data_IF_486639164966
#
_entry.id   IF_486639164966
#
_cell.length_a   1.000
_cell.length_b   1.000
_cell.length_c   1.000
_cell.angle_alpha   90.00
_cell.angle_beta   90.00
_cell.angle_gamma   90.00
#
_symmetry.space_group_name_H-M   'P 1'
#
loop_
_entity.id
_entity.type
_entity.pdbx_description
1 polymer ?
#
# COMPACT_ATOMS: atom_id res chain seq x y z
N UNK A 1 -17.28 23.12 3.99
CA UNK A 1 -16.33 24.11 3.47
C UNK A 1 -15.13 23.43 4.04
N UNK A 2 -14.61 22.27 3.86
CA UNK A 2 -13.37 21.56 3.85
C UNK A 2 -12.28 22.48 4.17
N UNK A 3 -11.92 23.10 5.10
CA UNK A 3 -10.39 23.68 5.15
C UNK A 3 -9.09 22.71 5.33
N UNK A 4 -8.77 21.99 4.48
CA UNK A 4 -7.81 21.19 4.99
C UNK A 4 -6.39 22.22 4.74
N UNK A 5 -6.46 22.74 5.25
CA UNK A 5 -4.76 23.49 5.63
C UNK A 5 -3.53 23.21 4.56
N UNK A 6 -3.05 24.31 3.80
CA UNK A 6 -2.28 23.80 2.86
C UNK A 6 -1.31 25.05 3.74
N UNK A 7 0.27 24.44 3.23
CA UNK A 7 1.33 24.91 3.66
C UNK A 7 2.18 25.17 2.16
N UNK A 8 2.01 26.44 2.19
CA UNK A 8 3.01 27.28 0.56
C UNK A 8 4.74 26.75 0.77
N UNK A 9 5.32 25.71 -0.21
CA UNK A 9 6.88 25.43 -0.19
C UNK A 9 7.17 26.91 0.35
N UNK A 10 7.04 27.57 -0.57
CA UNK A 10 7.72 29.12 -0.86
C UNK A 10 7.47 29.93 0.29
N UNK A 11 6.61 30.43 0.62
CA UNK A 11 6.15 31.37 1.46
C UNK A 11 5.90 31.23 3.08
N UNK A 12 6.31 29.59 3.57
CA UNK A 12 5.62 29.06 4.93
C UNK A 12 4.34 29.10 5.41
N UNK A 13 3.40 29.59 4.33
CA UNK A 13 1.91 30.29 5.34
C UNK A 13 0.74 29.26 4.69
N UNK A 14 0.19 29.17 5.58
CA UNK A 14 -0.91 28.11 5.35
C UNK A 14 -2.30 28.59 4.46
N UNK A 15 -2.98 28.17 3.58
CA UNK A 15 -4.02 28.91 2.81
C UNK A 15 -4.98 27.57 2.56
N UNK A 16 -6.18 27.89 1.72
CA UNK A 16 -6.96 26.65 1.69
C UNK A 16 -6.85 26.01 -0.04
N UNK A 17 -7.60 25.28 0.14
CA UNK A 17 -7.44 24.43 -1.22
C UNK A 17 -7.67 25.22 -2.19
N UNK A 18 -8.21 26.34 -2.39
CA UNK A 18 -8.35 27.69 -3.77
C UNK A 18 -6.96 28.40 -3.80
N UNK A 19 -5.99 29.00 -2.12
CA UNK A 19 -5.10 29.71 -2.72
C UNK A 19 -3.55 28.83 -2.43
N UNK A 20 -4.13 27.74 -2.57
CA UNK A 20 -2.71 27.00 -2.57
C UNK A 20 -1.44 26.89 -3.07
N UNK A 21 -1.38 27.49 -4.36
CA UNK A 21 -0.13 27.28 -5.30
C UNK A 21 0.18 28.68 -5.40
N UNK A 22 1.21 29.48 -5.40
CA UNK A 22 1.70 30.59 -5.73
C UNK A 22 1.21 31.47 -6.39
N UNK A 23 0.63 31.34 -7.46
CA UNK A 23 -0.15 32.48 -8.26
C UNK A 23 -1.55 32.60 -7.29
N UNK A 24 -2.45 32.01 -6.85
CA UNK A 24 -3.59 31.95 -6.06
C UNK A 24 -3.28 32.99 -4.88
N UNK A 25 -2.32 33.24 -4.42
CA UNK A 25 -1.83 34.21 -2.72
C UNK A 25 -0.73 35.00 -3.86
N UNK A 26 -0.34 36.53 -3.05
CA UNK A 26 0.67 37.04 -3.57
C UNK A 26 1.42 36.64 -2.68
N UNK A 27 2.31 35.30 -3.41
CA UNK A 27 3.10 34.66 -2.90
C UNK A 27 4.64 35.71 -2.92
N UNK A 28 5.37 36.01 -1.98
CA UNK A 28 6.81 36.24 -2.04
C UNK A 28 7.91 35.72 -2.84
N UNK A 29 7.74 34.21 -2.84
CA UNK A 29 9.08 33.48 -3.58
C UNK A 29 8.65 33.32 -5.01
N UNK A 30 9.80 33.65 -6.09
CA UNK A 30 9.61 34.07 -7.81
C UNK A 30 8.90 32.43 -7.64
N UNK A 31 8.15 32.75 -8.71
CA UNK A 31 7.76 31.39 -9.58
C UNK A 31 8.90 30.34 -9.86
N UNK A 32 8.59 29.55 -9.27
CA UNK A 32 9.92 28.82 -9.20
C UNK A 32 9.25 27.87 -10.75
N UNK A 33 10.55 28.02 -11.31
CA UNK A 33 10.13 26.98 -12.67
C UNK A 33 10.38 25.52 -12.30
N UNK A 34 9.29 25.25 -11.33
CA UNK A 34 9.33 23.75 -10.52
C UNK A 34 8.47 23.42 -12.04
N UNK A 35 10.04 23.01 -13.06
CA UNK A 35 9.61 22.03 -14.11
C UNK A 35 8.18 21.74 -14.48
N UNK A 36 7.11 22.42 -15.45
CA UNK A 36 6.26 21.77 -16.22
C UNK A 36 6.53 20.69 -16.70
N UNK A 37 6.59 19.50 -15.62
CA UNK A 37 7.70 18.58 -16.58
C UNK A 37 6.40 17.69 -17.23
N UNK A 38 6.69 17.77 -18.17
CA UNK A 38 5.42 17.35 -19.48
C UNK A 38 6.28 15.87 -19.49
N UNK A 39 4.89 14.72 -18.87
CA UNK A 39 5.00 13.27 -18.93
C UNK A 39 4.25 12.48 -19.84
N UNK A 40 4.75 11.92 -20.73
CA UNK A 40 4.05 11.50 -21.87
C UNK A 40 3.88 9.91 -21.77
N UNK A 41 2.88 9.97 -22.04
CA UNK A 41 2.69 7.73 -21.66
C UNK A 41 3.15 6.99 -22.84
N UNK A 42 4.04 5.95 -22.84
CA UNK A 42 4.03 4.89 -24.17
C UNK A 42 2.89 4.77 -23.94
N UNK A 43 3.05 3.89 -25.09
CA UNK A 43 1.43 2.91 -25.75
C UNK A 43 2.47 1.57 -25.96
N UNK A 44 3.60 1.31 -25.65
CA UNK A 44 4.15 0.10 -25.99
C UNK A 44 4.30 -0.48 -24.29
N UNK A 45 4.61 0.00 -23.19
CA UNK A 45 4.83 0.30 -21.97
C UNK A 45 4.06 0.58 -20.83
N UNK A 46 3.38 1.37 -21.45
CA UNK A 46 2.59 2.55 -20.25
C UNK A 46 3.29 3.16 -19.23
N UNK A 47 4.70 2.97 -19.64
CA UNK A 47 5.76 4.08 -18.48
C UNK A 47 5.59 4.90 -19.10
N UNK A 48 5.73 6.08 -17.90
CA UNK A 48 5.13 7.95 -18.03
C UNK A 48 7.05 8.07 -18.27
N UNK A 49 7.33 8.34 -19.36
CA UNK A 49 8.46 9.15 -19.79
C UNK A 49 8.68 10.88 -19.72
N UNK A 50 10.01 11.17 -19.32
CA UNK A 50 9.88 12.91 -18.89
C UNK A 50 10.27 13.12 -20.28
N UNK A 51 9.24 14.37 -20.80
CA UNK A 51 9.79 15.02 -21.79
C UNK A 51 10.64 16.26 -21.69
N UNK A 52 11.87 16.67 -21.68
CA UNK A 52 12.97 17.31 -21.49
C UNK A 52 12.75 19.00 -22.71
N UNK A 53 12.69 20.05 -21.88
CA UNK A 53 12.34 21.13 -22.77
C UNK A 53 12.67 21.18 -24.08
N UNK A 54 11.94 21.64 -25.08
CA UNK A 54 12.13 22.04 -26.28
C UNK A 54 12.37 20.67 -27.30
N UNK A 55 11.76 19.15 -26.48
CA UNK A 55 11.84 18.12 -27.06
C UNK A 55 10.19 17.67 -27.25
N UNK A 56 10.00 17.28 -28.62
CA UNK A 56 8.40 16.81 -29.03
C UNK A 56 8.36 15.73 -28.24
N UNK A 57 6.98 15.33 -27.83
CA UNK A 57 6.41 13.84 -27.43
C UNK A 57 7.14 13.01 -27.83
N UNK A 58 6.56 12.73 -29.36
CA UNK A 58 6.64 11.76 -30.24
C UNK A 58 8.33 11.19 -30.63
N UNK A 59 9.15 12.25 -30.50
CA UNK A 59 10.30 11.66 -30.07
C UNK A 59 11.50 11.39 -29.04
N UNK A 60 10.41 11.66 -27.95
CA UNK A 60 11.07 11.30 -26.84
C UNK A 60 10.54 9.56 -26.57
N UNK A 61 9.14 9.44 -27.11
CA UNK A 61 8.94 8.07 -27.16
C UNK A 61 9.49 7.27 -27.77
N UNK A 62 10.02 7.48 -29.06
CA UNK A 62 10.77 6.83 -30.11
C UNK A 62 11.89 6.39 -29.25
N UNK A 63 12.65 7.37 -28.85
CA UNK A 63 14.10 7.61 -28.51
C UNK A 63 13.44 6.16 -27.23
N UNK A 64 12.78 6.32 -25.96
CA UNK A 64 12.91 5.48 -25.64
C UNK A 64 12.38 4.32 -25.47
N UNK A 65 11.49 3.74 -27.02
CA UNK A 65 11.42 2.14 -27.43
C UNK A 65 12.63 1.66 -27.80
N UNK A 66 14.16 2.67 -28.20
CA UNK A 66 14.97 2.50 -29.13
C UNK A 66 15.75 2.39 -28.06
N UNK A 67 16.08 2.75 -26.39
CA UNK A 67 17.38 2.70 -25.64
C UNK A 67 17.02 1.30 -24.60
N UNK A 68 16.03 0.50 -25.13
CA UNK A 68 16.34 -0.76 -24.22
C UNK A 68 15.82 -0.79 -23.13
N UNK A 69 15.23 0.55 -22.44
CA UNK A 69 14.39 0.60 -21.60
C UNK A 69 13.16 0.13 -21.34
N UNK A 70 12.28 0.24 -22.35
CA UNK A 70 10.79 -0.25 -22.78
C UNK A 70 10.74 -1.30 -22.62
N UNK A 71 9.67 -1.97 -21.53
CA UNK A 71 9.61 -3.21 -21.66
C UNK A 71 8.04 -3.34 -21.82
N UNK A 72 7.64 -4.31 -22.90
CA UNK A 72 6.17 -4.76 -23.19
C UNK A 72 5.47 -5.17 -22.46
N UNK A 73 6.01 -6.41 -21.33
CA UNK A 73 5.35 -6.80 -19.95
C UNK A 73 4.93 -5.78 -19.23
N UNK A 74 5.29 -4.63 -19.02
CA UNK A 74 5.08 -3.64 -17.85
C UNK A 74 3.14 -3.09 -18.62
N UNK A 75 3.36 -3.00 -19.59
CA UNK A 75 1.67 -3.18 -20.22
C UNK A 75 0.78 -3.66 -19.39
N UNK A 76 0.96 -4.98 -20.11
CA UNK A 76 0.15 -6.17 -19.47
C UNK A 76 -0.05 -5.88 -17.81
N UNK A 77 0.70 -5.93 -17.28
CA UNK A 77 0.53 -5.19 -15.64
C UNK A 77 -0.16 -4.11 -15.34
N UNK A 78 0.06 -2.91 -15.34
CA UNK A 78 -0.64 -1.87 -15.24
C UNK A 78 -1.94 -2.43 -16.02
N UNK A 79 -2.27 -2.45 -16.81
CA UNK A 79 -3.37 -2.66 -17.67
C UNK A 79 -4.49 -3.53 -17.09
N UNK A 80 -3.37 -5.03 -16.86
CA UNK A 80 -4.23 -6.21 -17.12
C UNK A 80 -4.26 -6.17 -15.08
N UNK A 81 -5.00 -5.08 -14.26
CA UNK A 81 -5.45 -5.28 -12.90
C UNK A 81 -6.73 -6.51 -12.90
N UNK A 82 -6.44 -6.92 -11.75
CA UNK A 82 -7.31 -7.87 -11.08
C UNK A 82 -9.03 -7.69 -11.38
N UNK A 83 -9.70 -8.30 -11.33
CA UNK A 83 -11.23 -8.07 -11.52
C UNK A 83 -11.40 -8.93 -9.82
N UNK A 84 -12.71 -8.72 -9.26
CA UNK A 84 -13.09 -9.19 -8.41
C UNK A 84 -14.09 -10.47 -8.73
N UNK A 85 -13.07 -11.80 -7.81
CA UNK A 85 -13.71 -12.94 -8.52
C UNK A 85 -15.44 -13.00 -8.09
N UNK A 86 -15.80 -12.22 -7.54
CA UNK A 86 -17.59 -12.54 -7.05
C UNK A 86 -18.25 -12.27 -8.87
N UNK A 87 -19.81 -13.34 -8.94
CA UNK A 87 -20.01 -13.42 -10.45
C UNK A 87 -21.10 -12.03 -10.36
N UNK A 88 -21.07 -11.81 -11.42
CA UNK A 88 -22.00 -10.55 -11.43
C UNK A 88 -20.98 -9.14 -10.97
N UNK A 89 -19.82 -9.11 -10.44
CA UNK A 89 -19.05 -7.74 -10.03
C UNK A 89 -18.00 -7.42 -11.20
N UNK A 90 -18.22 -6.39 -11.46
CA UNK A 90 -17.01 -5.87 -12.79
C UNK A 90 -15.79 -5.34 -12.22
N UNK A 91 -15.63 -4.83 -10.97
CA UNK A 91 -14.86 -3.78 -10.42
C UNK A 91 -13.59 -4.31 -10.04
N UNK A 92 -12.64 -3.71 -10.41
CA UNK A 92 -11.45 -3.61 -10.51
C UNK A 92 -10.31 -3.61 -9.03
N UNK A 93 -10.08 -4.74 -9.01
CA UNK A 93 -8.80 -4.79 -7.67
C UNK A 93 -7.70 -3.78 -7.63
N UNK A 94 -7.79 -2.64 -7.10
CA UNK A 94 -6.76 -1.72 -6.86
C UNK A 94 -6.11 -2.00 -5.22
N UNK A 95 -5.07 -1.51 -5.44
CA UNK A 95 -4.57 -1.12 -3.90
C UNK A 95 -5.55 -0.91 -3.08
N UNK A 96 -6.34 -0.15 -3.34
CA UNK A 96 -7.09 0.67 -2.04
C UNK A 96 -8.37 -0.36 -2.34
N UNK A 97 -8.67 -0.86 -3.15
CA UNK A 97 -9.93 -1.08 -3.23
C UNK A 97 -10.01 -2.49 -3.16
N UNK A 98 -8.65 -3.31 -2.83
CA UNK A 98 -8.40 -4.83 -2.31
C UNK A 98 -8.47 -5.22 -1.05
N UNK A 99 -9.50 -6.27 -0.73
CA UNK A 99 -9.43 -6.97 0.27
C UNK A 99 -9.17 -8.26 0.74
N UNK A 100 -8.22 -9.15 1.10
CA UNK A 100 -7.84 -10.33 1.05
C UNK A 100 -9.23 -11.16 2.79
N UNK A 101 -9.68 -11.41 2.11
CA UNK A 101 -10.57 -12.10 3.30
C UNK A 101 -10.15 -13.46 4.16
N UNK A 102 -10.13 -13.21 5.58
CA UNK A 102 -8.93 -13.69 6.39
C UNK A 102 -9.30 -15.48 7.05
N UNK A 103 -10.83 -15.73 6.32
CA UNK A 103 -11.27 -17.07 6.44
C UNK A 103 -11.04 -17.98 5.32
N UNK A 104 -11.03 -17.08 3.94
CA UNK A 104 -10.67 -18.11 2.41
C UNK A 104 -9.28 -17.45 2.24
N UNK A 105 -8.64 -16.54 2.21
CA UNK A 105 -7.80 -16.12 1.41
C UNK A 105 -8.15 -15.11 -0.02
N UNK A 106 -9.13 -15.57 -0.66
CA UNK A 106 -9.63 -14.76 -1.39
C UNK A 106 -9.69 -13.23 -1.62
N UNK A 107 -8.83 -12.39 -2.39
CA UNK A 107 -9.07 -10.84 -2.44
C UNK A 107 -9.97 -10.95 -3.44
N UNK A 108 -10.67 -9.68 -3.08
CA UNK A 108 -12.39 -9.06 -3.29
C UNK A 108 -12.19 -7.59 -3.36
N UNK A 109 -13.29 -7.28 -4.12
CA UNK A 109 -13.77 -5.53 -3.95
C UNK A 109 -13.89 -5.10 -2.52
N UNK A 110 -13.80 -3.92 -1.92
CA UNK A 110 -14.45 -3.68 -0.70
C UNK A 110 -15.91 -3.88 -0.68
N UNK A 111 -16.61 -4.20 -1.50
CA UNK A 111 -18.13 -3.94 -1.56
C UNK A 111 -18.37 -5.59 -1.35
N UNK A 112 -17.34 -6.46 -1.76
CA UNK A 112 -17.70 -7.65 -1.32
C UNK A 112 -16.70 -8.47 0.07
N UNK A 113 -16.08 -7.39 0.88
CA UNK A 113 -15.17 -7.94 1.63
C UNK A 113 -15.70 -8.53 3.24
N UNK A 114 -17.73 -8.25 3.41
CA UNK A 114 -18.21 -9.32 4.43
C UNK A 114 -18.88 -9.96 4.49
N UNK A 115 -19.85 -9.86 3.20
CA UNK A 115 -20.87 -11.03 3.47
C UNK A 115 -19.73 -12.34 2.66
N UNK A 116 -19.86 -13.74 3.66
CA UNK A 116 -19.30 -14.60 2.95
C UNK A 116 -20.39 -15.30 1.97
N UNK A 117 -21.93 -15.01 1.93
CA UNK A 117 -22.54 -15.24 0.75
C UNK A 117 -21.92 -14.27 -0.85
N UNK A 118 -21.06 -13.04 -0.78
CA UNK A 118 -21.07 -12.14 -1.99
C UNK A 118 -19.43 -13.45 -2.75
N UNK A 119 -18.74 -14.08 -1.79
CA UNK A 119 -17.78 -14.77 -2.53
C UNK A 119 -17.75 -16.13 -2.06
N UNK A 120 -18.63 -16.71 -1.68
CA UNK A 120 -19.05 -18.16 -1.57
C UNK A 120 -18.01 -18.52 -0.41
N UNK A 121 -17.71 -17.91 0.60
CA UNK A 121 -16.51 -17.83 2.02
C UNK A 121 -16.27 -19.09 2.20
N UNK A 122 -15.15 -20.24 1.45
CA UNK A 122 -15.21 -21.69 1.90
C UNK A 122 -14.78 -22.34 3.44
N UNK A 123 -14.38 -20.97 4.31
CA UNK A 123 -13.91 -20.84 5.73
C UNK A 123 -12.48 -21.30 5.66
N UNK A 124 -12.14 -21.29 6.79
CA UNK A 124 -10.67 -22.00 7.09
C UNK A 124 -10.64 -23.72 7.08
N UNK A 125 -10.87 -24.25 5.91
CA UNK A 125 -10.62 -25.86 6.07
C UNK A 125 -9.65 -25.79 6.18
N UNK A 126 -9.77 -26.93 7.72
CA UNK A 126 -8.79 -27.42 8.16
C UNK A 126 -8.10 -28.30 7.20
N UNK A 127 -7.12 -28.19 7.29
CA UNK A 127 -5.71 -29.16 6.27
C UNK A 127 -6.13 -30.75 6.35
N UNK A 128 -7.47 -31.00 5.56
CA UNK A 128 -7.61 -32.25 5.57
C UNK A 128 -6.77 -33.03 4.35
N UNK A 129 -5.38 -33.48 5.18
CA UNK A 129 -4.69 -33.97 4.34
C UNK A 129 -5.62 -34.98 3.09
N UNK A 130 -5.37 -34.55 1.92
CA UNK A 130 -5.88 -35.58 0.79
C UNK A 130 -4.78 -36.81 0.83
N UNK A 131 -5.26 -37.80 1.77
CA UNK A 131 -4.92 -39.22 1.39
C UNK A 131 -4.79 -39.65 0.29
N UNK A 132 -3.56 -38.84 -0.72
CA UNK A 132 -2.80 -40.02 -2.31
C UNK A 132 -3.08 -41.20 -1.68
N UNK A 133 -4.20 -41.84 -1.89
CA UNK A 133 -4.47 -43.21 -2.00
C UNK A 133 -3.70 -43.78 -3.15
N UNK A 134 -2.27 -44.24 -3.03
CA UNK A 134 -1.40 -44.58 -3.99
C UNK A 134 -2.07 -45.76 -4.73
N UNK A 135 -2.21 -45.69 -5.69
CA UNK A 135 -2.79 -46.43 -6.70
C UNK A 135 -1.47 -46.82 -7.92
N UNK A 136 -0.27 -46.78 -7.62
CA UNK A 136 0.92 -46.62 -8.43
C UNK A 136 1.87 -47.63 -8.03
N UNK A 137 2.33 -48.38 -7.74
CA UNK A 137 2.99 -49.67 -7.39
C UNK A 137 2.81 -50.85 -7.68
N UNK A 138 2.09 -51.38 -8.92
CA UNK A 138 2.17 -52.62 -9.11
C UNK A 138 2.80 -53.24 -10.41
N UNK A 139 3.45 -54.30 -10.51
CA UNK A 139 4.90 -54.25 -11.13
C UNK A 139 6.11 -54.34 -10.55
N UNK A 140 6.69 -54.72 -9.59
CA UNK A 140 6.93 -56.15 -10.16
C UNK A 140 7.89 -57.49 -9.08
N UNK A 141 6.91 -58.47 -9.08
CA UNK A 141 7.85 -59.31 -8.93
C UNK A 141 8.94 -60.04 -9.35
N UNK A 142 9.84 -60.62 -8.57
CA UNK A 142 10.94 -61.40 -9.00
C UNK A 142 12.63 -60.27 -8.93
N UNK A 143 13.33 -60.48 -7.85
CA UNK A 143 14.38 -60.83 -7.89
C UNK A 143 15.09 -61.14 -6.59
N UNK A 144 15.16 -62.52 -5.90
CA UNK A 144 15.66 -62.85 -4.56
C UNK A 144 17.66 -62.67 -5.12
N UNK A 145 18.20 -62.18 -4.46
CA UNK A 145 19.52 -62.50 -3.83
C UNK A 145 20.68 -61.36 -3.86
N UNK A 146 21.45 -60.97 -3.09
CA UNK A 146 22.78 -60.10 -2.39
C UNK A 146 22.57 -59.07 -2.63
N UNK A 147 22.27 -59.04 -0.93
CA UNK A 147 23.33 -58.14 0.21
C UNK A 147 23.86 -56.56 -0.43
N UNK A 148 23.44 -55.39 0.79
CA UNK A 148 24.71 -55.36 1.27
C UNK A 148 24.12 -53.54 2.16
N UNK A 149 24.21 -52.93 3.62
CA UNK A 149 24.81 -51.82 4.13
C UNK A 149 23.91 -50.99 3.98
N UNK A 150 23.64 -50.12 4.64
CA UNK A 150 23.55 -49.40 5.74
C UNK A 150 22.64 -48.83 6.49
N UNK A 151 22.84 -49.22 7.55
CA UNK A 151 21.29 -48.62 8.14
C UNK A 151 22.27 -47.02 9.18
N UNK A 152 20.79 -46.15 9.12
CA UNK A 152 20.20 -46.09 10.25
C UNK A 152 19.08 -45.15 10.33
N UNK A 153 18.52 -44.84 11.09
CA UNK A 153 16.90 -44.52 11.78
C UNK A 153 17.40 -43.31 12.68
N UNK A 154 17.01 -42.08 12.70
CA UNK A 154 16.68 -41.34 13.84
C UNK A 154 15.39 -40.77 13.67
N UNK A 155 14.78 -41.14 14.73
CA UNK A 155 13.18 -40.47 14.98
C UNK A 155 13.38 -39.99 16.05
N UNK A 156 12.79 -39.08 16.40
CA UNK A 156 12.01 -38.53 18.04
C UNK A 156 12.64 -36.93 18.28
N UNK A 157 12.08 -36.01 18.90
CA UNK A 157 12.33 -34.84 19.45
C UNK A 157 11.24 -33.70 19.76
N UNK A 158 10.38 -34.08 20.06
CA UNK A 158 9.44 -32.91 20.39
C UNK A 158 10.07 -31.61 21.29
N UNK A 159 9.54 -30.37 21.22
CA UNK A 159 9.03 -29.88 22.70
C UNK A 159 8.65 -28.22 22.62
N UNK A 160 7.64 -27.74 23.07
CA UNK A 160 7.11 -26.73 23.41
C UNK A 160 7.27 -25.31 23.08
N UNK A 161 5.49 -24.75 23.02
CA UNK A 161 4.81 -23.81 22.48
C UNK A 161 5.31 -22.49 24.35
N UNK A 162 6.06 -21.39 23.92
CA UNK A 162 5.80 -20.43 24.97
C UNK A 162 4.94 -19.30 24.33
N UNK A 163 3.78 -19.52 25.19
CA UNK A 163 2.68 -18.00 24.98
C UNK A 163 3.74 -16.87 25.85
N UNK A 164 3.88 -15.79 25.05
CA UNK A 164 4.41 -14.64 25.89
C UNK A 164 2.85 -13.72 26.07
N UNK A 165 2.34 -13.62 27.17
CA UNK A 165 1.20 -12.51 27.94
C UNK A 165 2.18 -11.39 28.23
N UNK A 166 2.13 -10.64 26.95
CA UNK A 166 2.39 -9.04 27.82
C UNK A 166 1.15 -8.60 28.25
N UNK A 167 1.17 -7.83 29.48
CA UNK A 167 0.30 -7.23 30.16
C UNK A 167 0.81 -5.44 29.81
N UNK A 168 -0.61 -4.72 29.23
CA UNK A 168 -0.01 -3.33 29.14
C UNK A 168 0.35 -2.50 30.08
N UNK A 169 1.20 -1.26 30.54
CA UNK A 169 1.43 -1.10 31.13
C UNK A 169 1.54 0.34 30.23
N UNK A 170 0.48 1.56 30.59
CA UNK A 170 0.24 2.55 30.27
C UNK A 170 1.29 3.45 30.52
N UNK A 171 2.38 3.52 29.86
CA UNK A 171 3.02 5.10 30.25
C UNK A 171 2.76 5.96 30.01
N UNK A 172 2.35 7.01 31.17
CA UNK A 172 1.67 8.40 31.27
C UNK A 172 3.17 9.36 30.13
N UNK A 173 3.09 8.92 28.51
CA UNK A 173 3.97 10.08 28.01
C UNK A 173 3.20 11.56 28.37
N UNK A 174 4.55 12.30 29.00
CA UNK A 174 4.07 13.58 29.36
C UNK A 174 4.09 14.29 27.69
N UNK A 175 2.98 14.72 27.70
CA UNK A 175 2.43 15.30 26.03
C UNK A 175 3.36 16.68 25.55
N UNK A 176 4.01 16.57 24.73
CA UNK A 176 4.63 17.86 24.67
C UNK A 176 3.99 19.18 23.39
N UNK A 177 3.89 20.31 23.41
CA UNK A 177 3.00 21.07 22.65
C UNK A 177 3.72 20.71 20.84
N UNK A 178 3.33 20.41 19.88
CA UNK A 178 3.91 20.12 18.49
C UNK A 178 3.90 21.71 18.30
N UNK A 179 3.54 22.56 18.70
CA UNK A 179 3.72 24.39 18.10
C UNK A 179 5.02 24.89 18.77
N UNK A 180 5.22 24.62 20.06
CA UNK A 180 5.96 25.31 20.73
C UNK A 180 6.85 24.64 21.87
N UNK A 181 6.73 22.98 22.07
CA UNK A 181 7.74 21.98 22.00
C UNK A 181 7.52 22.11 24.04
N UNK A 182 6.21 23.02 25.09
CA UNK A 182 6.12 23.11 25.87
C UNK A 182 5.49 21.63 26.38
N UNK A 183 5.94 21.06 27.50
CA UNK A 183 5.86 19.90 27.85
C UNK A 183 4.53 19.92 29.02
N UNK A 184 3.48 19.49 29.03
CA UNK A 184 2.21 19.40 29.75
C UNK A 184 1.97 18.22 30.12
N UNK A 185 1.61 17.99 31.37
CA UNK A 185 1.56 16.93 32.23
C UNK A 185 0.33 16.04 31.85
N UNK A 186 -0.26 16.10 31.06
CA UNK A 186 -1.55 15.15 30.85
C UNK A 186 -1.97 15.76 29.53
N UNK A 187 -2.67 15.41 28.82
CA UNK A 187 -3.13 15.64 27.77
C UNK A 187 -4.41 16.58 27.48
N UNK A 188 -5.06 16.51 28.57
CA UNK A 188 -6.15 18.02 28.95
C UNK A 188 -5.46 19.42 29.35
N UNK A 189 -4.45 19.07 29.98
CA UNK A 189 -3.19 20.15 29.93
C UNK A 189 -2.87 20.94 28.61
N UNK A 190 -2.62 19.69 27.74
CA UNK A 190 -1.82 20.00 26.46
C UNK A 190 -3.13 20.60 25.15
N UNK A 191 -4.66 19.91 25.10
CA UNK A 191 -5.70 20.84 24.85
C UNK A 191 -6.05 22.11 25.24
N UNK A 192 -5.76 22.20 26.49
CA UNK A 192 -6.03 23.77 27.16
C UNK A 192 -4.39 24.75 26.81
N UNK A 193 -3.69 24.25 26.90
CA UNK A 193 -2.39 24.89 26.33
C UNK A 193 -2.56 25.26 25.02
N UNK A 194 -2.94 24.70 23.80
CA UNK A 194 -2.98 24.86 22.62
C UNK A 194 -4.66 25.69 22.11
N UNK A 195 -5.53 25.57 22.82
CA UNK A 195 -6.41 26.33 23.14
C UNK A 195 -6.12 27.77 23.32
N UNK A 196 -5.19 28.25 24.06
CA UNK A 196 -4.85 29.29 24.90
C UNK A 196 -3.67 30.36 24.34
N UNK A 197 -2.66 29.14 23.81
CA UNK A 197 -1.79 30.08 23.49
C UNK A 197 -1.43 29.83 21.49
N UNK A 198 -2.25 28.67 21.01
CA UNK A 198 -2.45 28.68 19.62
C UNK A 198 -3.96 28.61 18.58
N UNK A 199 -4.69 29.60 19.88
CA UNK A 199 -6.39 29.47 19.40
C UNK A 199 -6.25 30.64 18.71
N UNK A 200 -5.39 31.10 17.78
CA UNK A 200 -5.09 32.68 17.04
C UNK A 200 -5.25 31.58 16.17
N UNK A 201 -5.64 30.35 15.28
CA UNK A 201 -5.46 29.87 13.69
C UNK A 201 -7.02 30.00 13.74
N UNK A 202 -7.63 31.23 14.04
CA UNK A 202 -9.28 31.36 13.89
C UNK A 202 -9.23 32.34 12.55
N UNK A 203 -9.86 31.00 11.32
CA UNK A 203 -9.83 31.48 9.85
C UNK A 203 -10.25 32.71 9.82
N UNK A 204 -9.56 33.70 9.28
CA UNK A 204 -9.84 35.10 9.21
C UNK A 204 -8.89 35.08 7.37
N UNK A 205 -9.68 34.60 6.09
CA UNK A 205 -9.03 35.10 5.03
C UNK A 205 -8.64 36.47 4.80
N UNK A 206 -7.19 36.55 4.99
CA UNK A 206 -6.57 38.07 5.08
C UNK A 206 -7.09 38.84 4.22
N UNK A 207 -8.48 39.90 3.84
CA UNK A 207 -8.55 41.02 2.79
C UNK A 207 -7.12 41.11 2.06
N UNK A 208 -6.83 41.11 0.85
CA UNK A 208 -6.23 41.92 -0.14
C UNK A 208 -5.24 42.93 0.45
#
# INVERSE_FOLDING_TARGET
>A
MDFLPFRCSGCNKIYCGEHRHAKDHACSCPPTAAEEKTIVICPVCARGVRVAEGLEADYVIDRHMQSGECDPQNYKRVHGKRRCPVKGCRERLTTVNSYQCPHCGTETCLRHRYKASDHACTGRKSSSHQSFTSSFVSTCRNMLSLSSSIGQSHSVGSSSNKAVRGHGRHVREAAACPHCDVVCKDAVQLVAHVEKWHSNVSGRCPPQ
#
